data_IF_889900988329
#
_entry.id   IF_889900988329
#
_cell.length_a   1.000
_cell.length_b   1.000
_cell.length_c   1.000
_cell.angle_alpha   90.00
_cell.angle_beta   90.00
_cell.angle_gamma   90.00
#
_symmetry.space_group_name_H-M   'P 1'
#
loop_
_entity.id
_entity.type
_entity.pdbx_description
1 polymer ?
#
# COMPACT_ATOMS: atom_id res chain seq x y z
N UNK A 1 -36.71 -43.72 23.76
CA UNK A 1 -35.09 -42.78 23.47
C UNK A 1 -34.53 -43.09 22.20
N UNK A 2 -34.93 -43.57 21.06
CA UNK A 2 -34.56 -43.41 19.60
C UNK A 2 -35.63 -41.50 19.15
N UNK A 3 -36.13 -40.98 19.65
CA UNK A 3 -36.95 -40.11 19.04
C UNK A 3 -36.16 -38.90 19.23
N UNK A 4 -35.28 -38.83 20.74
CA UNK A 4 -34.35 -37.44 21.00
C UNK A 4 -33.31 -38.11 20.21
N UNK A 5 -32.52 -39.09 20.04
CA UNK A 5 -31.36 -39.11 19.04
C UNK A 5 -31.24 -38.29 17.52
N UNK A 6 -32.54 -38.90 16.94
CA UNK A 6 -32.67 -38.15 15.57
C UNK A 6 -32.82 -36.55 16.00
N UNK A 7 -33.67 -36.17 16.72
CA UNK A 7 -34.07 -34.37 16.92
C UNK A 7 -32.85 -34.11 16.99
N UNK A 8 -32.01 -34.59 17.77
CA UNK A 8 -30.69 -33.67 18.66
C UNK A 8 -29.70 -33.77 17.31
N UNK A 9 -29.69 -34.98 16.17
CA UNK A 9 -29.01 -35.10 15.44
C UNK A 9 -29.45 -34.12 14.32
N UNK A 10 -30.72 -34.04 13.91
CA UNK A 10 -31.07 -32.86 13.25
C UNK A 10 -30.62 -31.43 13.29
N UNK A 11 -30.85 -31.40 14.91
CA UNK A 11 -30.94 -29.87 15.28
C UNK A 11 -29.01 -29.50 15.29
N UNK A 12 -28.45 -30.24 15.84
CA UNK A 12 -26.96 -30.45 15.61
C UNK A 12 -26.50 -29.94 14.18
N UNK A 13 -27.12 -30.93 13.34
CA UNK A 13 -26.56 -30.61 11.54
C UNK A 13 -27.05 -28.81 11.48
N UNK A 14 -28.34 -28.17 11.82
CA UNK A 14 -28.90 -27.54 11.12
C UNK A 14 -27.84 -26.72 11.85
N UNK A 15 -27.40 -26.40 13.01
CA UNK A 15 -26.66 -25.84 13.72
C UNK A 15 -25.09 -25.38 13.59
N UNK A 16 -24.62 -26.49 12.81
CA UNK A 16 -23.48 -26.33 11.92
C UNK A 16 -23.75 -25.82 10.62
N UNK A 17 -24.65 -25.70 9.86
CA UNK A 17 -24.70 -25.50 8.67
C UNK A 17 -24.51 -23.68 8.70
N UNK A 18 -25.61 -23.44 9.76
CA UNK A 18 -25.51 -21.82 10.08
C UNK A 18 -24.41 -21.31 10.22
N UNK A 19 -23.77 -22.27 11.26
CA UNK A 19 -22.21 -22.36 11.59
C UNK A 19 -21.41 -21.72 10.53
N UNK A 20 -21.46 -22.80 9.38
CA UNK A 20 -20.54 -23.12 8.22
C UNK A 20 -20.91 -21.67 7.23
N UNK A 21 -22.03 -21.51 7.10
CA UNK A 21 -23.16 -20.44 6.47
C UNK A 21 -22.46 -18.71 6.83
N UNK A 22 -22.16 -18.76 8.00
CA UNK A 22 -21.73 -17.49 8.51
C UNK A 22 -20.39 -17.65 8.55
N UNK A 23 -19.69 -18.30 8.78
CA UNK A 23 -17.99 -18.41 8.93
C UNK A 23 -17.96 -18.47 6.88
N UNK A 24 -18.80 -18.66 6.45
CA UNK A 24 -17.95 -18.50 4.42
C UNK A 24 -18.15 -17.00 4.38
N UNK A 25 -19.67 -16.28 4.44
CA UNK A 25 -19.95 -15.83 4.99
C UNK A 25 -19.07 -14.18 4.86
N UNK A 26 -18.44 -14.24 6.35
CA UNK A 26 -17.36 -13.99 6.81
C UNK A 26 -15.95 -13.56 5.61
N UNK A 27 -15.66 -14.71 5.36
CA UNK A 27 -14.55 -14.86 5.38
C UNK A 27 -14.42 -14.21 3.35
N UNK A 28 -15.74 -14.47 2.84
CA UNK A 28 -15.62 -13.25 2.09
C UNK A 28 -15.71 -11.96 2.43
N UNK A 29 -16.38 -11.48 3.17
CA UNK A 29 -16.49 -10.05 3.02
C UNK A 29 -14.92 -9.30 3.53
N UNK A 30 -14.25 -10.81 4.02
CA UNK A 30 -12.97 -9.99 4.55
C UNK A 30 -12.00 -10.48 3.02
N UNK A 31 -11.74 -10.96 2.49
CA UNK A 31 -11.30 -10.91 1.04
C UNK A 31 -12.12 -9.52 0.09
N UNK A 32 -13.19 -9.27 -0.29
CA UNK A 32 -13.39 -8.65 -0.62
C UNK A 32 -13.08 -7.04 -0.24
N UNK A 33 -12.95 -6.73 1.10
CA UNK A 33 -12.58 -5.71 2.03
C UNK A 33 -10.94 -5.57 1.27
N UNK A 34 -10.32 -6.94 1.65
CA UNK A 34 -8.59 -6.93 1.48
C UNK A 34 -8.56 -6.48 0.11
N UNK A 35 -9.73 -6.96 -1.17
CA UNK A 35 -8.82 -5.88 -2.47
C UNK A 35 -9.11 -5.17 -2.44
N UNK A 36 -10.87 -4.27 -2.45
CA UNK A 36 -10.69 -2.69 -2.17
C UNK A 36 -9.71 -1.93 -1.57
N UNK A 37 -9.42 -2.47 -0.37
CA UNK A 37 -8.20 -1.86 0.46
C UNK A 37 -6.97 -1.34 -0.35
N UNK A 38 -6.67 -2.66 -1.25
CA UNK A 38 -5.26 -2.93 -1.79
C UNK A 38 -5.56 -1.91 -3.60
N UNK A 39 -6.59 -1.97 -3.78
CA UNK A 39 -7.25 -0.85 -4.92
C UNK A 39 -7.27 0.18 -4.55
N UNK A 40 -7.57 0.66 -3.39
CA UNK A 40 -7.52 1.77 -2.89
C UNK A 40 -6.19 2.57 -2.82
N UNK A 41 -5.59 1.84 -1.98
CA UNK A 41 -4.22 1.92 -1.42
C UNK A 41 -3.60 2.37 -3.09
N UNK A 42 -3.24 1.43 -3.72
CA UNK A 42 -3.02 1.76 -5.48
C UNK A 42 -2.95 2.98 -6.24
N UNK A 43 -4.42 3.35 -6.00
CA UNK A 43 -4.74 4.88 -6.53
C UNK A 43 -4.50 5.81 -5.93
N UNK A 44 -4.36 5.70 -4.63
CA UNK A 44 -4.07 6.90 -3.80
C UNK A 44 -1.99 6.97 -3.80
N UNK A 45 -1.58 5.71 -4.03
CA UNK A 45 0.09 6.33 -4.38
C UNK A 45 0.42 6.84 -5.74
N UNK A 46 -0.48 6.25 -7.00
CA UNK A 46 -0.93 6.53 -8.55
C UNK A 46 -0.91 8.29 -8.56
N UNK A 47 -2.06 8.58 -7.40
CA UNK A 47 -2.50 10.17 -7.26
C UNK A 47 -1.60 11.29 -6.55
N UNK A 48 -0.88 10.46 -5.44
CA UNK A 48 0.26 10.97 -4.83
C UNK A 48 1.48 11.34 -5.97
N UNK A 49 2.09 10.21 -6.74
CA UNK A 49 3.07 10.31 -7.48
C UNK A 49 3.10 11.38 -8.50
N UNK A 50 1.80 11.10 -8.86
CA UNK A 50 0.87 12.25 -10.08
C UNK A 50 1.45 13.74 -9.60
N UNK A 51 0.64 13.84 -8.44
CA UNK A 51 1.01 15.09 -8.17
C UNK A 51 2.82 15.91 -7.59
N UNK A 52 3.43 14.79 -6.93
CA UNK A 52 4.93 14.89 -6.61
C UNK A 52 4.99 15.43 -7.52
N UNK A 53 5.33 14.19 -8.97
CA UNK A 53 5.99 15.01 -10.60
C UNK A 53 5.51 16.05 -11.04
N UNK A 54 4.05 16.18 -11.09
CA UNK A 54 3.79 17.55 -11.81
C UNK A 54 4.42 19.00 -10.84
N UNK A 55 4.48 18.45 -9.31
CA UNK A 55 4.95 19.85 -8.47
C UNK A 55 6.39 19.66 -9.08
N UNK A 56 7.44 18.84 -9.09
CA UNK A 56 8.77 19.12 -9.45
C UNK A 56 8.67 19.53 -10.65
N UNK A 57 8.00 19.40 -11.74
CA UNK A 57 8.38 19.47 -13.72
C UNK A 57 8.10 20.81 -13.60
N UNK A 58 7.14 21.47 -12.59
CA UNK A 58 6.82 22.99 -12.69
C UNK A 58 8.06 24.04 -12.03
N UNK A 59 9.23 23.16 -11.18
CA UNK A 59 10.24 23.36 -10.81
C UNK A 59 11.16 24.17 -12.12
N UNK A 60 11.83 25.23 -11.99
CA UNK A 60 12.83 25.74 -13.47
C UNK A 60 14.15 25.07 -13.38
N UNK A 61 14.81 24.80 -12.26
CA UNK A 61 16.25 24.69 -12.51
C UNK A 61 16.12 23.63 -11.11
N UNK A 62 17.26 22.78 -11.17
CA UNK A 62 17.71 21.56 -10.02
C UNK A 62 17.22 22.41 -8.59
N UNK A 63 18.39 23.50 -8.38
CA UNK A 63 17.95 23.97 -6.97
C UNK A 63 16.39 23.89 -6.54
N UNK A 64 15.80 24.76 -7.23
CA UNK A 64 14.24 24.72 -6.69
C UNK A 64 13.55 23.63 -6.67
N UNK A 65 14.22 22.31 -7.41
CA UNK A 65 13.66 20.92 -7.63
C UNK A 65 13.98 20.44 -5.95
N UNK A 66 15.39 21.02 -5.92
CA UNK A 66 16.06 20.36 -4.42
C UNK A 66 15.24 20.71 -3.06
N UNK A 67 14.79 22.02 -3.16
CA UNK A 67 13.98 23.24 -2.43
C UNK A 67 12.84 22.26 -2.35
N UNK A 68 11.58 22.31 -3.32
CA UNK A 68 10.47 21.82 -3.36
C UNK A 68 10.36 20.16 -2.80
N UNK A 69 11.44 19.49 -3.45
CA UNK A 69 11.79 17.87 -2.39
C UNK A 69 11.60 17.99 -1.14
N UNK A 70 12.61 18.90 -0.45
CA UNK A 70 13.07 19.19 1.09
C UNK A 70 11.70 19.60 1.50
N UNK A 71 10.95 20.70 1.15
CA UNK A 71 9.83 21.51 1.95
C UNK A 71 8.73 19.99 1.79
N UNK A 72 8.46 19.39 0.75
CA UNK A 72 7.53 18.39 0.13
C UNK A 72 8.13 17.27 1.88
N UNK A 73 8.99 16.76 1.62
CA UNK A 73 9.57 15.66 2.45
C UNK A 73 9.44 16.41 4.20
N UNK A 74 9.46 17.58 4.36
CA UNK A 74 9.20 18.05 5.71
C UNK A 74 7.80 18.04 5.98
N UNK A 75 7.16 18.84 4.86
CA UNK A 75 5.50 18.51 5.29
C UNK A 75 5.00 17.21 5.00
N UNK A 76 5.03 16.52 4.62
CA UNK A 76 4.86 14.85 4.56
C UNK A 76 5.34 14.09 5.93
N UNK A 77 6.36 14.62 6.47
CA UNK A 77 7.24 13.81 7.23
C UNK A 77 7.64 12.65 7.28
N UNK A 78 8.02 12.34 5.72
CA UNK A 78 8.56 11.11 4.96
C UNK A 78 10.06 11.64 4.22
N UNK A 79 11.13 10.42 4.63
CA UNK A 79 12.22 10.88 3.82
C UNK A 79 12.03 10.74 1.97
N UNK A 80 12.05 12.19 1.37
CA UNK A 80 11.94 11.70 -0.13
C UNK A 80 13.84 12.15 -0.68
N UNK A 81 13.91 10.91 -1.57
CA UNK A 81 15.89 11.00 -1.79
C UNK A 81 15.28 10.93 -3.25
N UNK A 82 16.07 11.95 -3.60
CA UNK A 82 16.73 12.47 -5.53
C UNK A 82 17.77 11.85 -5.96
N UNK A 83 17.66 10.13 -6.57
CA UNK A 83 18.27 9.66 -6.85
C UNK A 83 18.78 9.37 -8.33
N UNK A 84 20.05 8.94 -9.06
CA UNK A 84 19.43 8.62 -10.72
C UNK A 84 19.38 7.42 -10.61
N UNK A 85 18.64 7.55 -11.78
CA UNK A 85 17.79 6.19 -11.98
C UNK A 85 18.98 5.25 -12.46
N UNK A 86 20.15 5.06 -13.15
CA UNK A 86 21.24 4.24 -13.09
C UNK A 86 21.84 3.75 -11.50
N UNK A 87 21.73 4.25 -10.90
CA UNK A 87 21.72 3.44 -9.43
C UNK A 87 20.86 2.60 -8.72
N UNK A 88 19.68 2.70 -8.84
CA UNK A 88 18.71 1.76 -8.85
C UNK A 88 18.61 0.83 -9.76
N UNK A 89 18.36 -0.23 -9.53
CA UNK A 89 18.13 -1.61 -10.18
C UNK A 89 16.83 -1.76 -9.73
N UNK A 90 16.70 -1.63 -10.84
CA UNK A 90 14.23 -1.81 -11.37
C UNK A 90 14.16 -2.88 -11.85
N UNK A 91 13.24 -3.98 -11.15
CA UNK A 91 12.74 -4.95 -12.08
C UNK A 91 11.94 -4.73 -12.91
N UNK A 92 11.53 -5.83 -13.92
CA UNK A 92 11.21 -5.41 -15.04
C UNK A 92 9.78 -4.96 -15.03
N UNK A 93 9.15 -5.27 -14.09
CA UNK A 93 7.82 -4.41 -13.58
C UNK A 93 7.65 -3.10 -13.03
N UNK A 94 8.66 -2.96 -12.33
CA UNK A 94 8.80 -1.80 -11.87
C UNK A 94 9.15 -0.95 -12.79
N UNK A 95 9.76 -0.86 -13.93
CA UNK A 95 10.29 -0.07 -14.39
C UNK A 95 8.62 -0.43 -15.95
N UNK A 96 7.76 -1.30 -16.07
CA UNK A 96 7.08 -1.19 -16.73
C UNK A 96 6.21 0.06 -16.40
N UNK A 97 5.92 -0.32 -14.40
CA UNK A 97 5.00 0.56 -13.90
C UNK A 97 5.45 2.17 -14.07
N UNK A 98 6.69 2.46 -13.83
CA UNK A 98 7.39 3.97 -14.44
C UNK A 98 6.96 3.73 -15.62
N UNK A 99 7.03 3.88 -16.54
CA UNK A 99 6.80 3.91 -17.81
C UNK A 99 4.95 4.25 -18.34
N UNK A 100 4.28 4.04 -17.47
CA UNK A 100 2.88 3.94 -17.66
C UNK A 100 2.44 4.86 -16.60
N UNK A 101 3.70 6.15 -15.98
CA UNK A 101 3.66 7.19 -15.40
C UNK A 101 2.66 6.16 -13.68
N UNK A 102 3.22 5.63 -13.10
CA UNK A 102 2.54 4.90 -12.18
C UNK A 102 3.94 5.02 -11.01
N UNK A 103 2.89 4.60 -9.50
CA UNK A 103 3.97 4.53 -8.89
C UNK A 103 4.85 3.06 -8.71
N UNK A 104 5.83 2.55 -8.63
CA UNK A 104 6.14 0.96 -8.24
C UNK A 104 6.80 1.58 -6.50
N UNK A 105 5.87 0.36 -6.42
CA UNK A 105 6.16 -0.09 -4.36
C UNK A 105 7.12 -1.19 -4.42
N UNK A 106 8.26 -1.08 -3.85
CA UNK A 106 9.19 -1.86 -3.54
C UNK A 106 9.14 -2.20 -2.16
N UNK A 107 9.21 -3.56 -1.31
CA UNK A 107 9.23 -3.64 0.11
C UNK A 107 10.13 -5.10 0.34
N UNK A 108 11.01 -4.56 1.32
CA UNK A 108 12.20 -4.55 1.86
C UNK A 108 12.03 -5.45 2.97
N UNK A 109 11.48 -6.57 3.10
CA UNK A 109 11.48 -7.55 4.07
C UNK A 109 12.47 -8.15 5.44
N UNK A 110 13.59 -7.66 5.10
CA UNK A 110 14.43 -7.28 6.41
C UNK A 110 14.24 -6.13 7.08
N UNK A 111 14.18 -5.01 7.00
CA UNK A 111 13.89 -3.87 7.32
C UNK A 111 12.57 -3.73 7.81
N UNK A 112 11.59 -4.13 6.82
CA UNK A 112 10.03 -4.01 7.04
C UNK A 112 9.84 -2.52 6.77
N UNK A 113 10.46 -2.18 5.66
CA UNK A 113 10.13 -0.54 5.23
C UNK A 113 9.65 -0.89 3.82
N UNK A 114 8.88 0.04 3.15
CA UNK A 114 8.30 0.05 1.69
C UNK A 114 9.23 1.29 1.30
N UNK A 115 9.48 1.51 0.35
CA UNK A 115 9.67 2.39 -0.88
C UNK A 115 9.16 2.52 -1.71
N UNK A 116 8.23 3.99 -1.85
CA UNK A 116 7.50 3.60 -3.49
C UNK A 116 8.53 5.30 -4.18
N UNK A 117 8.59 4.40 -5.62
CA UNK A 117 9.62 4.89 -6.77
C UNK A 117 8.63 5.50 -7.79
N UNK A 118 9.10 6.62 -7.43
CA UNK A 118 8.61 7.93 -8.67
C UNK A 118 9.19 8.24 -9.31
N UNK A 119 9.02 7.81 -11.44
CA UNK A 119 9.86 8.34 -12.28
C UNK A 119 9.33 9.70 -12.36
N UNK A 120 10.06 10.78 -12.62
CA UNK A 120 9.91 12.48 -13.22
C UNK A 120 9.72 12.55 -14.61
N UNK A 121 8.86 13.50 -14.78
CA UNK A 121 8.05 13.43 -16.52
C UNK A 121 8.77 14.40 -16.88
N UNK A 122 10.29 15.27 -17.08
CA UNK A 122 10.73 15.86 -17.55
C UNK A 122 12.25 15.33 -17.13
N UNK A 123 12.70 14.26 -16.56
CA UNK A 123 13.91 13.97 -16.00
C UNK A 123 13.90 12.50 -16.15
N UNK A 124 14.32 11.83 -17.34
CA UNK A 124 14.45 10.46 -17.16
C UNK A 124 15.23 10.08 -16.20
N UNK A 125 16.59 10.76 -15.78
CA UNK A 125 18.07 10.47 -15.58
C UNK A 125 17.62 10.26 -13.96
N UNK A 126 16.26 10.49 -13.45
CA UNK A 126 16.36 10.54 -12.16
C UNK A 126 15.20 9.96 -11.98
N UNK A 127 15.14 9.62 -10.07
CA UNK A 127 13.87 8.96 -9.53
C UNK A 127 14.22 9.73 -8.34
N UNK A 128 12.52 9.46 -7.71
CA UNK A 128 12.28 10.03 -6.57
C UNK A 128 12.19 8.66 -5.72
N UNK A 129 12.68 8.77 -4.44
CA UNK A 129 12.53 7.64 -3.68
C UNK A 129 11.94 8.26 -2.37
N UNK A 130 11.10 7.58 -1.57
CA UNK A 130 10.41 7.83 -0.99
C UNK A 130 10.15 6.34 0.37
N UNK A 131 10.73 6.99 1.33
CA UNK A 131 10.77 5.63 2.54
C UNK A 131 9.88 5.94 3.49
N UNK A 132 8.97 4.96 3.35
CA UNK A 132 7.52 4.50 4.10
C UNK A 132 7.95 4.15 5.67
N UNK A 133 8.90 4.18 5.86
CA UNK A 133 9.12 4.00 7.73
C UNK A 133 8.21 3.98 8.64
N UNK A 134 7.77 5.34 8.67
CA UNK A 134 6.88 5.69 9.63
C UNK A 134 5.67 5.50 9.85
N UNK A 135 4.79 4.84 8.51
CA UNK A 135 3.60 4.47 7.84
C UNK A 135 3.30 3.48 8.46
N UNK A 136 3.78 2.19 8.70
CA UNK A 136 3.81 1.18 9.18
C UNK A 136 4.10 0.89 11.22
N UNK A 137 4.83 2.02 11.47
CA UNK A 137 4.86 1.96 12.89
C UNK A 137 3.67 3.00 13.47
N UNK A 138 2.99 3.67 12.91
CA UNK A 138 2.37 4.82 13.32
C UNK A 138 0.53 3.91 13.15
N UNK A 139 0.82 3.35 12.20
CA UNK A 139 -0.50 2.41 12.02
C UNK A 139 -0.27 1.50 13.23
N UNK A 140 0.67 0.69 13.39
CA UNK A 140 0.82 -0.49 14.72
C UNK A 140 0.62 0.60 16.22
N UNK A 141 1.07 1.97 16.36
CA UNK A 141 0.39 2.23 17.73
C UNK A 141 -0.90 2.91 17.33
N UNK A 142 -1.28 3.04 16.17
CA UNK A 142 -3.11 3.84 16.23
C UNK A 142 -3.90 2.91 15.98
N UNK A 143 -3.44 1.44 15.87
CA UNK A 143 -4.54 0.32 16.43
C UNK A 143 -4.62 0.11 17.89
N UNK A 144 -5.98 0.52 18.22
CA UNK A 144 -6.50 0.84 19.46
C UNK A 144 -6.36 -0.90 19.60
N UNK A 145 -5.80 -1.33 20.68
CA UNK A 145 -5.90 -2.39 21.55
C UNK A 145 -7.24 -3.00 21.55
N UNK A 146 -7.95 -3.22 20.82
CA UNK A 146 -8.85 -4.59 20.52
C UNK A 146 -8.54 -5.48 21.23
N UNK A 147 -7.42 -5.99 22.30
CA UNK A 147 -7.37 -7.28 22.83
C UNK A 147 -8.64 -7.23 23.74
N UNK A 148 -9.19 -8.12 23.31
CA UNK A 148 -10.50 -8.75 24.63
C UNK A 148 -10.19 -10.48 24.00
#
# INVERSE_FOLDING_TARGET
MLKHSIFLRIYAGLVILVVLVALFGYLLVQIINYQRAQEYRESLTDGMAYIISEGIARQPNEQQRMDWISDASNLLELPIYYVKADKVDLTRAEAKRLEERKAAVRWDAQTLVAYIIIGLKDDPDHLLYIKAENITERQMKALPVFVL
#
